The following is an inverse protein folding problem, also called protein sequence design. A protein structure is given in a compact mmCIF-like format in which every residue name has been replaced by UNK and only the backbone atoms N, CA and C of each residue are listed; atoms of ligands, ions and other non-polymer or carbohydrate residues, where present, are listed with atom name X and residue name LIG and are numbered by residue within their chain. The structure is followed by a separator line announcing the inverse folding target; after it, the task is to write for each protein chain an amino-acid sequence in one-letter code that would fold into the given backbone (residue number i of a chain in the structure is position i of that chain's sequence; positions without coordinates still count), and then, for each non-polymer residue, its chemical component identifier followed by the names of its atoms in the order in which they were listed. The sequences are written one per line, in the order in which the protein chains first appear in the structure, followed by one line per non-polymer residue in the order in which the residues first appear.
data_IF_731288818249
#
_entry.id   IF_731288818249
#
_cell.length_a   1.000
_cell.length_b   1.000
_cell.length_c   1.000
_cell.angle_alpha   90.00
_cell.angle_beta   90.00
_cell.angle_gamma   90.00
#
_symmetry.space_group_name_H-M   'P 1'
#
loop_
_entity.id
_entity.type
_entity.pdbx_description
1 polymer ?
#
# COMPACT_ATOMS: atom_id res chain seq x y z
N UNK A 1 -8.03 9.90 -3.64
CA UNK A 1 -9.16 10.28 -2.73
C UNK A 1 -8.71 10.96 -1.18
N UNK A 2 -7.75 12.19 -0.77
CA UNK A 2 -7.43 12.39 0.48
C UNK A 2 -7.01 13.77 0.44
N UNK A 3 -7.83 14.33 1.31
CA UNK A 3 -8.09 15.54 1.54
C UNK A 3 -6.68 16.41 2.35
N UNK A 4 -6.06 15.38 3.12
CA UNK A 4 -4.68 16.06 3.49
C UNK A 4 -3.55 15.53 2.99
N UNK A 5 -3.94 14.97 1.55
CA UNK A 5 -2.10 14.48 0.57
C UNK A 5 -1.29 13.46 1.45
N UNK A 6 -2.44 12.93 2.54
CA UNK A 6 -1.40 11.70 3.13
C UNK A 6 -1.61 10.50 2.27
N UNK A 7 -2.11 10.13 1.16
CA UNK A 7 -1.81 9.15 -0.24
C UNK A 7 -1.23 9.45 -0.87
N UNK A 8 -0.08 8.77 -1.18
CA UNK A 8 1.13 9.27 -2.58
C UNK A 8 1.55 7.67 -3.02
N UNK A 9 2.04 8.35 -4.29
CA UNK A 9 2.93 7.50 -4.82
C UNK A 9 4.11 7.67 -5.16
N UNK A 10 4.81 6.45 -4.89
CA UNK A 10 6.73 6.49 -5.03
C UNK A 10 6.92 6.99 -6.38
N UNK A 11 8.05 7.67 -6.58
CA UNK A 11 8.42 7.71 -8.03
C UNK A 11 9.04 6.61 -8.56
N UNK A 12 9.85 6.37 -7.43
CA UNK A 12 11.21 4.98 -8.15
C UNK A 12 10.21 3.72 -8.51
N UNK A 13 9.61 3.36 -7.95
CA UNK A 13 8.89 1.51 -7.50
C UNK A 13 7.24 1.88 -8.20
N UNK A 14 6.84 3.30 -7.72
CA UNK A 14 5.48 3.45 -8.13
C UNK A 14 4.46 2.51 -6.94
N UNK A 15 5.02 2.12 -5.76
CA UNK A 15 4.57 1.55 -5.23
C UNK A 15 3.23 3.25 -4.21
N UNK A 16 2.01 2.94 -3.86
CA UNK A 16 1.11 3.82 -3.72
C UNK A 16 1.08 3.52 -1.78
N UNK A 17 1.53 4.71 -1.14
CA UNK A 17 1.34 4.63 0.17
C UNK A 17 0.58 5.72 1.30
N UNK A 18 0.23 5.11 2.34
CA UNK A 18 -0.69 5.77 3.31
C UNK A 18 0.43 6.57 4.51
N UNK A 19 0.75 7.83 4.15
CA UNK A 19 1.86 8.65 5.24
C UNK A 19 1.07 8.94 6.93
N UNK A 20 1.23 7.76 7.77
CA UNK A 20 0.63 7.75 8.62
C UNK A 20 0.80 9.14 9.70
N UNK A 21 1.53 10.08 9.54
CA UNK A 21 1.42 10.86 10.13
C UNK A 21 0.60 12.04 9.58
N UNK A 22 0.84 12.09 8.06
CA UNK A 22 -0.09 13.14 7.95
C UNK A 22 -1.74 12.90 7.55
N UNK A 23 -2.02 11.26 8.02
CA UNK A 23 -3.38 10.70 7.93
C UNK A 23 -4.05 11.42 9.44
N UNK A 24 -4.67 11.68 9.06
CA UNK A 24 -6.23 12.23 9.53
C UNK A 24 -7.51 11.85 9.98
N UNK A 25 -7.04 10.71 9.55
CA UNK A 25 -8.41 9.72 9.09
C UNK A 25 -9.88 10.10 9.00
N UNK A 26 -9.83 11.12 7.43
CA UNK A 26 -10.95 11.49 6.71
C UNK A 26 -12.12 10.28 6.12
N UNK A 27 -11.56 8.87 5.88
CA UNK A 27 -11.90 7.61 5.22
C UNK A 27 -12.77 8.10 3.89
N UNK A 28 -12.36 9.06 3.55
CA UNK A 28 -13.13 9.15 2.05
C UNK A 28 -11.77 8.24 1.10
N UNK A 29 -10.41 8.15 1.48
CA UNK A 29 -9.63 6.89 0.58
C UNK A 29 -10.66 5.46 0.83
N UNK A 30 -11.14 5.26 2.21
CA UNK A 30 -12.07 3.94 1.96
C UNK A 30 -12.65 4.03 0.91
N UNK A 31 -14.09 4.89 0.46
CA UNK A 31 -14.76 4.81 -0.19
C UNK A 31 -14.25 4.93 -1.81
N UNK A 32 -13.07 5.83 -1.90
CA UNK A 32 -13.38 6.54 -3.14
C UNK A 32 -11.99 4.92 -3.57
N UNK A 33 -11.63 3.93 -3.06
CA UNK A 33 -10.83 3.08 -3.62
C UNK A 33 -12.44 1.81 -4.09
N UNK A 34 -12.35 1.64 -5.66
CA UNK A 34 -13.17 0.68 -6.05
C UNK A 34 -13.23 -0.56 -5.60
N UNK A 35 -11.14 -0.76 -5.60
CA UNK A 35 -11.18 -2.66 -4.61
C UNK A 35 -11.13 -2.55 -3.34
N UNK A 36 -11.50 -1.68 -2.58
CA UNK A 36 -11.86 -1.80 -1.00
C UNK A 36 -10.77 -2.62 -0.10
N UNK A 37 -9.38 -1.98 -0.80
CA UNK A 37 -8.14 -1.79 -0.51
C UNK A 37 -7.27 -1.01 0.10
N UNK A 38 -8.00 -0.05 0.82
CA UNK A 38 -7.59 0.80 1.78
C UNK A 38 -8.54 0.52 3.21
N UNK A 39 -7.96 0.30 4.36
CA UNK A 39 -8.73 -0.55 5.47
C UNK A 39 -8.46 0.58 7.01
N UNK A 40 -9.75 1.03 7.27
CA UNK A 40 -9.61 1.85 8.32
C UNK A 40 -9.11 1.52 9.88
N UNK A 41 -7.91 1.04 10.54
CA UNK A 41 -7.63 1.16 11.62
C UNK A 41 -8.01 1.93 12.57
N UNK A 42 -8.91 1.30 13.74
CA UNK A 42 -10.31 1.91 14.33
C UNK A 42 -9.48 2.12 15.89
N UNK A 43 -8.03 1.71 16.24
CA UNK A 43 -7.16 1.65 17.24
C UNK A 43 -6.67 3.18 17.22
N UNK A 44 -5.78 3.08 16.06
CA UNK A 44 -5.06 4.51 15.49
C UNK A 44 -5.66 5.54 15.14
N UNK A 45 -7.05 5.38 14.41
CA UNK A 45 -7.40 6.61 13.62
C UNK A 45 -7.28 6.66 12.46
N UNK A 46 -6.33 6.01 11.62
CA UNK A 46 -5.69 5.83 10.31
C UNK A 46 -5.90 4.89 9.60
N UNK A 47 -5.97 5.17 8.28
CA UNK A 47 -5.90 4.11 7.40
C UNK A 47 -4.77 3.57 6.43
N UNK A 48 -4.74 2.62 6.51
CA UNK A 48 -3.63 1.29 6.41
C UNK A 48 -3.99 0.84 4.74
N UNK A 49 -3.27 0.30 4.10
CA UNK A 49 -2.88 -0.27 2.98
C UNK A 49 -2.23 -1.31 3.13
N UNK A 50 -2.29 -2.21 1.84
CA UNK A 50 -0.95 -2.81 1.46
C UNK A 50 -0.12 -1.76 0.76
N UNK A 51 1.50 -2.39 1.63
CA UNK A 51 2.58 -1.21 1.19
C UNK A 51 3.60 -2.18 0.11
N UNK A 52 3.34 -3.53 -0.56
CA UNK A 52 3.83 -3.83 -1.36
C UNK A 52 5.00 -4.58 -0.90
N UNK A 53 5.09 -4.52 0.81
CA UNK A 53 6.35 -5.09 1.26
C UNK A 53 7.65 -3.96 0.96
N UNK A 54 7.42 -2.72 0.69
CA UNK A 54 8.78 -2.03 0.00
C UNK A 54 9.73 -1.83 1.13
N UNK A 55 10.35 -2.45 2.53
CA UNK A 55 11.40 -3.08 2.63
C UNK A 55 12.03 -3.89 2.23
N UNK A 56 11.11 -5.51 2.01
CA UNK A 56 11.95 -6.14 1.10
C UNK A 56 12.16 -5.93 0.07
N UNK A 57 11.29 -4.83 -1.47
CA UNK A 57 11.60 -5.18 -2.33
C UNK A 57 13.18 -3.46 -2.69
N UNK A 58 13.33 -2.96 -1.75
CA UNK A 58 14.18 -2.03 -1.27
C UNK A 58 15.75 -2.31 -1.56
N UNK A 59 15.44 -3.94 -0.30
CA UNK A 59 16.68 -5.00 -0.29
C UNK A 59 16.79 -6.60 -1.64
N UNK A 60 15.64 -5.95 -2.97
CA UNK A 60 15.81 -6.90 -3.91
C UNK A 60 14.94 -8.15 -3.25
N UNK A 61 14.36 -8.28 -2.35
CA UNK A 61 14.14 -9.40 -1.57
C UNK A 61 12.38 -9.09 -2.30
N UNK A 62 11.42 -10.58 -2.83
CA UNK A 62 10.65 -10.16 -3.23
C UNK A 62 9.06 -10.31 -1.87
N UNK A 63 7.98 -10.06 -2.75
CA UNK A 63 6.84 -9.47 -1.47
C UNK A 63 6.95 -10.84 -0.79
N UNK A 64 6.20 -10.69 0.66
CA UNK A 64 6.14 -12.15 1.56
C UNK A 64 4.90 -12.98 1.03
N UNK A 65 3.65 -12.70 0.48
CA UNK A 65 2.85 -13.06 -0.31
C UNK A 65 3.25 -13.63 -1.74
N UNK A 66 4.13 -13.01 -2.71
CA UNK A 66 4.41 -13.86 -3.76
C UNK A 66 5.55 -14.72 -3.64
N UNK A 67 6.17 -14.64 -1.98
CA UNK A 67 7.89 -15.68 -2.13
C UNK A 67 6.57 -16.75 -0.88
N UNK A 68 5.51 -16.44 -0.41
CA UNK A 68 5.20 -17.83 0.32
C UNK A 68 4.15 -18.13 -0.53
N UNK A 69 4.19 -18.29 -1.36
CA UNK A 69 3.20 -18.68 -2.91
C UNK A 69 3.34 -20.13 -3.56
N UNK A 70 2.59 -21.23 -2.22
CA UNK A 70 2.91 -22.64 -2.47
C UNK A 70 2.62 -23.01 -3.69
N UNK A 71 1.70 -22.32 -4.58
CA UNK A 71 1.29 -22.66 -6.03
C UNK A 71 2.27 -22.01 -6.82
N UNK A 72 2.92 -21.04 -6.74
CA UNK A 72 4.40 -20.15 -7.39
C UNK A 72 3.25 -19.83 -9.14
N UNK A 73 2.24 -19.08 -8.45
CA UNK A 73 1.47 -18.39 -9.83
C UNK A 73 1.83 -16.75 -9.80
N UNK A 74 2.60 -16.40 -8.68
CA UNK A 74 2.77 -14.98 -8.59
C UNK A 74 4.28 -14.44 -9.32
N UNK A 75 4.31 -13.70 -10.05
CA UNK A 75 5.08 -12.95 -10.93
C UNK A 75 5.54 -11.82 -10.24
N UNK A 76 6.57 -11.21 -10.08
CA UNK A 76 6.98 -9.87 -9.69
C UNK A 76 8.00 -9.14 -10.70
N UNK A 77 7.92 -7.91 -11.60
CA UNK A 77 8.69 -7.34 -12.53
C UNK A 77 9.16 -5.89 -12.23
N UNK A 78 9.52 -5.38 -13.24
CA UNK A 78 9.38 -3.77 -13.51
C UNK A 78 8.72 -4.24 -14.86
N UNK A 79 7.87 -3.06 -14.96
CA UNK A 79 7.68 -2.40 -16.27
C UNK A 79 8.07 -1.46 -16.91
N UNK A 80 8.72 -1.79 -18.02
CA UNK A 80 9.14 -0.63 -18.84
C UNK A 80 8.44 -0.33 -19.92
#
# INVERSE_FOLDING_TARGET
VCPSGALYKRIEDGIVLVDQDRCRGWRMCVTGCPYKKVYFNHHTGKAEKCTLCYPRIEAGQPTVCSETCVGRLRYLGVML
#
